data_IF_869192482949
#
_entry.id   IF_869192482949
#
_cell.length_a   1.000
_cell.length_b   1.000
_cell.length_c   1.000
_cell.angle_alpha   90.00
_cell.angle_beta   90.00
_cell.angle_gamma   90.00
#
_symmetry.space_group_name_H-M   'P 1'
#
loop_
_entity.id
_entity.type
_entity.pdbx_description
1 polymer ?
#
# COMPACT_ATOMS: atom_id res chain seq x y z
N UNK A 1 18.00 -2.09 25.74
CA UNK A 1 17.76 -1.37 24.52
C UNK A 1 16.07 -1.99 24.08
N UNK A 2 15.14 -2.05 24.68
CA UNK A 2 13.97 -3.19 24.03
C UNK A 2 12.70 -2.23 24.04
N UNK A 3 12.24 -1.58 23.24
CA UNK A 3 11.00 -1.34 22.74
C UNK A 3 11.13 -1.28 21.24
N UNK A 4 10.16 -1.85 20.71
CA UNK A 4 9.04 -1.33 20.16
C UNK A 4 7.93 -2.83 19.50
N UNK A 5 7.88 -3.60 20.07
CA UNK A 5 6.96 -4.35 19.98
C UNK A 5 5.97 -4.89 20.56
N UNK A 6 5.10 -4.19 20.98
CA UNK A 6 3.87 -3.80 22.24
C UNK A 6 2.52 -4.52 22.06
N UNK A 7 1.99 -5.06 20.37
CA UNK A 7 0.87 -4.97 19.77
C UNK A 7 0.92 -6.15 19.17
N UNK A 8 -0.12 -7.43 19.55
CA UNK A 8 -0.04 -8.22 18.35
C UNK A 8 0.40 -8.46 17.03
N UNK A 9 -0.73 -7.63 16.80
CA UNK A 9 0.23 -7.71 15.43
C UNK A 9 1.70 -6.89 14.52
N UNK A 10 2.07 -6.92 15.73
CA UNK A 10 3.90 -6.30 15.54
C UNK A 10 4.11 -5.56 14.37
N UNK A 11 3.24 -4.42 14.73
CA UNK A 11 3.33 -3.17 13.70
C UNK A 11 4.49 -2.05 14.44
N UNK A 12 5.09 -1.08 13.74
CA UNK A 12 5.94 -0.34 14.23
C UNK A 12 4.76 1.07 13.63
N UNK A 13 4.60 2.17 14.38
CA UNK A 13 3.56 3.37 13.51
C UNK A 13 4.69 3.89 14.06
N UNK A 14 4.63 4.87 12.27
CA UNK A 14 5.17 5.45 11.86
C UNK A 14 4.82 6.67 11.11
N UNK A 15 5.33 8.25 12.09
CA UNK A 15 4.72 9.55 10.88
C UNK A 15 5.06 9.19 9.77
N UNK A 16 3.97 10.05 8.94
CA UNK A 16 4.44 10.30 7.30
C UNK A 16 4.88 11.68 6.98
N UNK A 17 5.69 11.91 5.90
CA UNK A 17 5.69 13.16 5.53
C UNK A 17 6.94 13.71 5.82
N UNK A 18 7.70 12.93 6.42
CA UNK A 18 9.22 13.23 6.84
C UNK A 18 10.27 12.10 5.87
N UNK A 19 9.87 11.08 6.13
CA UNK A 19 10.80 9.77 5.24
C UNK A 19 10.25 9.23 3.99
N UNK A 20 8.77 9.28 4.02
CA UNK A 20 7.95 8.77 3.17
C UNK A 20 6.46 8.81 3.11
N UNK A 21 5.61 8.95 2.35
CA UNK A 21 4.01 9.75 2.86
C UNK A 21 3.65 8.18 1.72
N UNK A 22 2.64 7.90 2.14
CA UNK A 22 1.63 6.69 1.97
C UNK A 22 -0.05 6.93 0.84
N UNK A 23 0.21 6.49 -0.23
CA UNK A 23 -0.86 6.50 -1.25
C UNK A 23 -2.10 5.09 -0.63
N UNK A 24 -2.91 5.47 0.09
CA UNK A 24 -4.39 4.55 0.66
C UNK A 24 -4.78 3.96 -0.93
N UNK A 25 -4.85 2.76 -1.45
CA UNK A 25 -5.52 2.45 -2.20
C UNK A 25 -6.48 1.80 -1.85
N UNK A 26 -7.97 1.70 -2.02
CA UNK A 26 -8.92 0.60 -1.84
C UNK A 26 -8.73 -0.56 -2.42
N UNK A 27 -9.15 -1.56 -2.07
CA UNK A 27 -9.10 -3.32 -2.30
C UNK A 27 -9.76 -3.14 -3.63
N UNK A 28 -10.51 -2.56 -4.14
CA UNK A 28 -11.25 -2.78 -5.14
C UNK A 28 -10.57 -2.14 -6.51
N UNK A 29 -9.71 -0.73 -6.13
CA UNK A 29 -9.32 -0.15 -7.51
C UNK A 29 -8.08 -1.03 -7.59
N UNK A 30 -7.37 -1.61 -6.71
CA UNK A 30 -6.15 -2.78 -6.84
C UNK A 30 -6.30 -3.97 -7.54
N UNK A 31 -7.71 -4.74 -7.29
CA UNK A 31 -8.02 -5.85 -7.57
C UNK A 31 -8.51 -5.53 -9.09
N UNK A 32 -9.47 -4.37 -9.20
CA UNK A 32 -9.72 -3.80 -10.29
C UNK A 32 -8.12 -4.11 -11.62
N UNK A 33 -7.57 -2.89 -11.24
CA UNK A 33 -6.49 -2.52 -11.82
C UNK A 33 -5.40 -3.80 -12.25
N UNK A 34 -5.35 -4.11 -11.16
CA UNK A 34 -4.48 -6.09 -11.42
C UNK A 34 -5.24 -6.78 -12.12
N UNK A 35 -6.63 -6.90 -12.41
CA UNK A 35 -7.81 -8.02 -12.53
C UNK A 35 -7.09 -9.34 -11.81
N UNK A 36 -7.21 -8.88 -10.88
CA UNK A 36 -7.24 -10.50 -10.05
C UNK A 36 -7.43 -10.25 -8.36
N UNK A 37 -7.98 -11.26 -7.59
CA UNK A 37 -9.06 -11.04 -6.56
C UNK A 37 -8.03 -11.94 -5.23
N UNK A 38 -6.92 -13.00 -6.16
CA UNK A 38 -6.36 -13.92 -5.84
C UNK A 38 -5.02 -13.24 -4.60
N UNK A 39 -4.82 -13.30 -3.72
CA UNK A 39 -3.59 -12.45 -2.82
C UNK A 39 -2.49 -12.49 -3.44
N UNK A 40 -1.98 -13.79 -4.23
CA UNK A 40 -0.76 -14.48 -4.56
C UNK A 40 -0.69 -13.63 -6.13
N UNK A 41 -1.93 -13.73 -7.00
CA UNK A 41 -1.59 -13.31 -7.84
C UNK A 41 -1.48 -11.57 -8.21
N UNK A 42 -2.18 -10.75 -7.06
CA UNK A 42 -2.42 -9.45 -6.86
C UNK A 42 -0.85 -9.06 -6.41
N UNK A 43 -0.25 -9.81 -5.65
CA UNK A 43 1.19 -9.22 -5.16
C UNK A 43 1.99 -9.45 -6.37
N UNK A 44 2.21 -10.38 -6.68
CA UNK A 44 3.17 -10.49 -8.05
C UNK A 44 2.73 -9.27 -9.03
N UNK A 45 1.47 -9.35 -9.49
CA UNK A 45 0.95 -8.10 -10.47
C UNK A 45 1.73 -6.87 -9.64
N UNK A 46 1.09 -6.65 -8.57
CA UNK A 46 1.70 -5.52 -7.97
C UNK A 46 3.16 -5.39 -8.19
N UNK A 47 3.73 -5.93 -7.60
CA UNK A 47 5.34 -5.85 -8.00
C UNK A 47 5.99 -5.01 -9.53
N UNK A 48 5.31 -6.39 -10.42
CA UNK A 48 5.44 -5.19 -11.50
C UNK A 48 5.03 -4.23 -11.79
N UNK A 49 3.82 -3.85 -11.41
CA UNK A 49 3.67 -2.66 -11.86
C UNK A 49 4.05 -1.30 -11.22
N UNK A 50 4.92 -1.81 -9.97
CA UNK A 50 5.45 -1.25 -9.02
C UNK A 50 6.68 -0.51 -8.86
N UNK A 51 7.08 -1.77 -9.95
CA UNK A 51 8.80 -2.10 -10.21
C UNK A 51 9.03 -2.68 -9.39
N UNK A 52 8.95 -3.17 -8.16
CA UNK A 52 8.94 -4.15 -7.00
C UNK A 52 8.93 -3.50 -5.56
N UNK A 53 8.24 -2.15 -6.30
CA UNK A 53 8.18 -0.71 -4.66
C UNK A 53 7.68 -1.18 -3.70
N UNK A 54 7.70 -1.31 -2.47
CA UNK A 54 7.22 -1.64 -1.02
C UNK A 54 5.61 -1.96 -1.20
N UNK A 55 4.61 -2.47 -0.57
CA UNK A 55 3.02 -2.10 -0.86
C UNK A 55 2.92 -3.01 0.54
N UNK A 56 2.09 -2.10 1.69
CA UNK A 56 1.77 -3.06 2.80
C UNK A 56 0.28 -3.47 2.15
N UNK A 57 -0.43 -4.40 2.74
CA UNK A 57 -2.13 -5.00 2.43
C UNK A 57 -2.52 -4.78 4.24
N UNK A 58 -3.64 -4.30 4.15
CA UNK A 58 -4.70 -4.24 5.34
C UNK A 58 -6.15 -4.58 4.97
N UNK A 59 -5.47 -5.88 5.24
CA UNK A 59 -7.00 -6.78 5.90
C UNK A 59 -7.82 -6.26 6.20
N UNK A 60 -8.03 -5.53 7.85
CA UNK A 60 -8.77 -5.45 8.71
C UNK A 60 -10.10 -3.92 7.50
N UNK A 61 -9.41 -3.35 6.84
CA UNK A 61 -9.64 -2.13 6.60
C UNK A 61 -10.14 -1.82 4.91
N UNK A 62 -9.73 -3.22 4.49
CA UNK A 62 -9.55 -3.38 2.79
C UNK A 62 -9.13 -2.64 2.00
N UNK A 63 -7.85 -2.29 2.30
CA UNK A 63 -6.80 -1.35 1.60
C UNK A 63 -5.44 -1.43 1.39
N UNK A 64 -4.72 -1.07 0.38
CA UNK A 64 -3.67 -1.07 0.08
C UNK A 64 -2.82 0.60 0.45
N UNK A 65 -1.55 -0.01 0.95
CA UNK A 65 -0.82 1.38 1.16
C UNK A 65 1.19 1.16 -0.02
N UNK A 66 0.58 1.86 -1.03
CA UNK A 66 2.19 2.42 -1.31
C UNK A 66 2.67 3.27 -0.79
N UNK A 67 3.75 2.34 -0.51
CA UNK A 67 4.91 4.05 0.10
C UNK A 67 5.61 4.78 -1.03
N UNK A 68 5.08 5.95 -1.00
CA UNK A 68 5.62 6.94 -1.69
C UNK A 68 6.48 8.24 -1.33
N UNK A 69 7.53 8.61 -2.34
CA UNK A 69 8.74 10.14 -1.61
C UNK A 69 7.84 11.05 -1.27
N UNK A 70 8.05 11.66 0.31
CA UNK A 70 7.98 13.07 0.29
C UNK A 70 7.48 14.09 -0.64
N UNK A 71 6.23 14.55 -0.54
CA UNK A 71 5.75 15.87 -1.62
C UNK A 71 5.06 15.36 -2.32
N UNK A 72 4.41 13.75 -2.35
CA UNK A 72 3.49 13.47 -3.11
C UNK A 72 2.15 13.91 -2.57
N UNK A 73 1.96 13.94 -1.85
CA UNK A 73 0.42 14.53 -1.27
C UNK A 73 0.50 15.55 -1.84
N UNK A 74 0.86 16.81 -1.53
CA UNK A 74 1.02 17.96 -2.43
C UNK A 74 1.11 18.02 -4.16
N UNK A 75 0.87 17.39 -4.63
CA UNK A 75 0.72 16.94 -6.07
C UNK A 75 -0.19 15.84 -6.51
N UNK A 76 -0.43 14.85 -5.32
CA UNK A 76 -1.67 13.66 -6.05
C UNK A 76 -2.94 14.19 -6.28
N UNK A 77 -3.55 13.84 -7.31
CA UNK A 77 -4.58 14.35 -7.98
C UNK A 77 -5.85 13.48 -8.31
N UNK A 78 -5.38 12.05 -7.91
CA UNK A 78 -6.58 10.81 -8.55
C UNK A 78 -7.19 10.74 -7.31
N UNK A 79 -8.72 10.82 -7.61
CA UNK A 79 -9.89 10.88 -6.25
C UNK A 79 -10.44 9.42 -5.76
N UNK A 80 -9.89 8.54 -6.25
CA UNK A 80 -10.08 6.91 -6.26
C UNK A 80 -9.27 6.68 -5.41
N UNK A 81 -8.03 7.56 -5.11
CA UNK A 81 -7.06 6.78 -3.92
C UNK A 81 -6.82 8.40 -3.20
N UNK A 82 -6.19 8.02 -1.84
CA UNK A 82 -6.01 8.98 -1.00
C UNK A 82 -4.61 9.61 -0.46
N UNK A 83 -3.98 10.05 -1.16
CA UNK A 83 -2.40 10.33 -0.48
C UNK A 83 -2.26 11.08 0.54
N UNK A 84 -1.49 10.17 1.88
CA UNK A 84 -1.59 10.73 3.07
C UNK A 84 -0.19 10.72 3.49
N UNK A 85 -0.44 12.62 3.92
CA UNK A 85 1.16 13.12 4.16
C UNK A 85 1.47 13.50 5.48
N UNK A 86 2.29 14.92 5.62
CA UNK A 86 2.41 15.45 7.21
C UNK A 86 1.17 14.93 8.09
N UNK A 87 1.23 14.79 9.28
CA UNK A 87 0.34 15.13 10.46
C UNK A 87 -0.38 13.51 10.32
N UNK A 88 0.08 12.53 9.59
CA UNK A 88 -0.97 11.27 9.69
C UNK A 88 0.02 9.81 10.41
N UNK A 89 -0.05 9.01 10.42
CA UNK A 89 0.74 7.70 11.12
C UNK A 89 0.67 6.48 9.82
N UNK A 90 1.31 5.83 10.12
CA UNK A 90 1.16 4.63 9.32
C UNK A 90 1.65 3.16 10.34
N UNK A 91 0.41 2.49 9.94
CA UNK A 91 0.96 1.16 10.99
C UNK A 91 1.60 -0.22 10.15
N UNK A 92 3.58 0.10 10.25
CA UNK A 92 4.31 -0.62 9.22
C UNK A 92 4.82 -1.87 9.70
N UNK A 93 4.22 -3.24 9.24
CA UNK A 93 4.41 -4.37 9.32
C UNK A 93 6.22 -4.67 9.42
N UNK A 94 6.30 -5.27 10.22
CA UNK A 94 8.04 -6.52 10.36
C UNK A 94 8.36 -7.15 8.82
N UNK A 95 9.89 -6.70 8.39
CA UNK A 95 9.72 -6.89 7.18
C UNK A 95 9.89 -7.83 6.64
N UNK A 96 9.57 -8.90 7.45
CA UNK A 96 9.59 -10.39 7.68
C UNK A 96 8.00 -10.76 7.16
N UNK A 97 6.97 -10.09 7.44
CA UNK A 97 5.93 -10.42 7.15
C UNK A 97 5.04 -10.15 5.88
N UNK A 98 5.27 -11.30 4.72
CA UNK A 98 4.91 -10.97 3.59
C UNK A 98 3.61 -12.01 3.65
N UNK A 99 3.06 -12.57 4.38
CA UNK A 99 1.94 -13.41 4.41
C UNK A 99 0.84 -12.97 5.13
N UNK A 100 -0.95 -13.44 4.31
CA UNK A 100 -1.67 -13.30 4.99
C UNK A 100 -2.60 -14.14 6.52
N UNK A 101 -2.33 -13.35 7.91
CA UNK A 101 -2.56 -14.08 8.70
C UNK A 101 -4.46 -14.36 8.81
N UNK A 102 -4.70 -15.49 8.78
CA UNK A 102 -6.18 -15.26 8.48
C UNK A 102 -6.66 -15.04 10.72
N UNK A 103 -5.86 -15.11 11.26
CA UNK A 103 -6.35 -15.33 12.49
C UNK A 103 -6.07 -13.80 13.32
N UNK A 104 -5.26 -13.18 12.56
CA UNK A 104 -5.14 -12.08 13.76
C UNK A 104 -5.23 -10.97 12.21
N UNK A 105 -5.46 -11.36 10.97
CA UNK A 105 -6.03 -10.30 10.17
C UNK A 105 -5.25 -9.31 9.75
N UNK A 106 -3.45 -9.11 10.48
CA UNK A 106 -2.82 -8.40 10.35
C UNK A 106 -2.44 -7.72 8.83
N UNK A 107 -1.46 -6.60 8.70
CA UNK A 107 -0.91 -5.86 8.04
C UNK A 107 0.13 -6.64 7.66
N UNK A 108 0.13 -6.73 6.47
CA UNK A 108 1.54 -7.37 6.04
C UNK A 108 2.00 -6.76 4.37
N UNK A 109 3.14 -7.19 4.03
CA UNK A 109 3.55 -6.91 2.72
C UNK A 109 3.09 -7.49 1.65
N UNK A 110 2.01 -6.58 0.55
CA UNK A 110 1.81 -7.65 -0.32
C UNK A 110 3.13 -7.27 -1.44
N UNK A 111 4.04 -6.53 -1.45
CA UNK A 111 5.26 -6.33 -1.98
C UNK A 111 6.38 -5.71 -1.02
N UNK A 112 6.98 -6.64 -0.84
CA UNK A 112 8.21 -6.50 0.19
C UNK A 112 9.04 -5.30 -0.12
N UNK A 113 9.42 -4.93 1.55
CA UNK A 113 11.00 -4.09 1.53
C UNK A 113 12.25 -4.40 1.07
N UNK A 114 12.39 -4.81 -0.57
CA UNK A 114 13.76 -5.32 -0.78
C UNK A 114 15.50 -4.26 -0.51
N UNK A 115 14.95 -3.17 -0.14
CA UNK A 115 16.16 -2.39 0.22
C UNK A 115 15.22 -1.52 0.88
N UNK A 116 16.09 -0.72 1.84
CA UNK A 116 15.52 0.26 2.83
C UNK A 116 15.57 1.52 1.85
N UNK A 117 14.31 2.68 2.15
CA UNK A 117 14.52 4.09 1.32
C UNK A 117 13.87 3.80 -0.54
N UNK A 118 13.44 2.58 -0.45
CA UNK A 118 12.99 1.84 -2.04
C UNK A 118 11.74 2.09 -1.96
N UNK A 119 11.00 3.28 -2.04
CA UNK A 119 9.87 3.60 -2.60
C UNK A 119 8.89 3.70 -3.70
N UNK A 120 7.57 3.52 -4.02
CA UNK A 120 6.75 4.01 -5.07
C UNK A 120 7.22 4.88 -6.06
N UNK A 121 7.00 5.14 -6.85
CA UNK A 121 6.80 6.47 -7.87
C UNK A 121 5.59 6.84 -7.80
N UNK A 122 5.42 8.14 -7.39
CA UNK A 122 3.82 8.78 -7.64
C UNK A 122 3.45 8.21 -8.62
N UNK A 123 4.29 8.68 -9.79
CA UNK A 123 3.74 8.12 -11.42
C UNK A 123 3.19 6.95 -11.26
N UNK A 124 3.84 5.88 -11.35
CA UNK A 124 3.49 4.62 -11.35
C UNK A 124 2.14 4.13 -10.39
N UNK A 125 2.16 4.35 -9.24
CA UNK A 125 1.03 4.47 -8.32
C UNK A 125 -0.23 5.59 -8.69
N UNK A 126 0.08 6.66 -9.21
CA UNK A 126 -0.87 7.08 -10.12
C UNK A 126 -1.50 5.95 -11.41
N UNK A 127 -1.23 6.29 -12.26
CA UNK A 127 -1.30 4.74 -13.54
C UNK A 127 -2.04 3.68 -12.72
N UNK A 128 -1.71 3.15 -11.56
CA UNK A 128 -2.17 1.97 -11.15
C UNK A 128 -3.62 2.31 -10.53
N UNK A 129 -3.99 3.29 -9.97
CA UNK A 129 -5.34 4.18 -9.68
C UNK A 129 -5.88 4.46 -10.61
N UNK A 130 -5.59 5.28 -11.58
CA UNK A 130 -6.39 5.69 -12.97
C UNK A 130 -6.65 4.28 -13.44
N UNK A 131 -6.42 3.35 -13.77
CA UNK A 131 -6.52 1.75 -14.57
C UNK A 131 -7.86 1.11 -13.52
N UNK A 132 -7.67 1.05 -12.36
CA UNK A 132 -8.66 0.43 -11.57
C UNK A 132 -9.88 1.26 -11.46
N UNK A 133 -9.61 2.61 -11.21
CA UNK A 133 -10.97 3.58 -11.79
C UNK A 133 -12.10 3.98 -12.50
N UNK A 134 -10.95 3.39 -14.09
CA UNK A 134 -11.40 3.10 -15.42
C UNK A 134 -12.00 1.99 -15.57
N UNK A 135 -11.26 0.83 -15.08
CA UNK A 135 -12.53 -0.48 -15.10
C UNK A 135 -13.60 -0.50 -13.90
N UNK A 136 -13.44 0.41 -12.91
CA UNK A 136 -14.59 0.37 -11.83
C UNK A 136 -16.03 1.21 -12.69
N UNK A 137 -15.67 2.31 -13.37
CA UNK A 137 -16.47 2.96 -13.98
C UNK A 137 -17.25 2.05 -15.46
N UNK A 138 -16.38 1.25 -16.07
CA UNK A 138 -17.36 -0.27 -17.04
C UNK A 138 -17.90 -0.79 -16.58
N UNK A 139 -17.68 -1.61 -15.47
CA UNK A 139 -18.49 -2.50 -14.46
C UNK A 139 -19.90 -1.83 -14.13
N UNK A 140 -20.25 -0.89 -14.12
CA UNK A 140 -21.82 -0.20 -13.68
C UNK A 140 -22.45 0.38 -14.97
N UNK A 141 -22.18 0.26 -16.33
CA UNK A 141 -22.89 0.75 -17.54
C UNK A 141 -23.56 -0.96 -18.09
#
# INVERSE_FOLDING_TARGET
>A
MLGEWSSAAKLAVLPLGTAFEAVRLPERIVHRAVASVDPYTVSDRLARCLAGAPVIRDPGFRRYYALVPPGTSQTWCEPAAQCLGEGTYLGVPRGDHTEFDEWTKASYWAVPMVRPGRLCTAADVLALAMTGRCLESEGEA
#
